data_IF_255287533506
#
_entry.id   IF_255287533506
#
_cell.length_a   1.000
_cell.length_b   1.000
_cell.length_c   1.000
_cell.angle_alpha   90.00
_cell.angle_beta   90.00
_cell.angle_gamma   90.00
#
_symmetry.space_group_name_H-M   'P 1'
#
loop_
_entity.id
_entity.type
_entity.pdbx_description
1 polymer ?
#
# COMPACT_ATOMS: atom_id res chain seq x y z
N UNK A 1 -8.75 -34.46 23.37
CA UNK A 1 -9.12 -33.49 23.34
C UNK A 1 -9.72 -32.66 22.49
N UNK A 2 -11.24 -32.53 21.66
CA UNK A 2 -11.33 -31.71 20.69
C UNK A 2 -10.71 -30.13 21.35
N UNK A 3 -9.84 -29.60 20.02
CA UNK A 3 -9.66 -28.48 19.60
C UNK A 3 -10.82 -27.42 19.54
N UNK A 4 -11.13 -27.29 20.90
CA UNK A 4 -12.27 -26.09 20.24
C UNK A 4 -11.78 -24.68 19.60
N UNK A 5 -12.40 -24.62 18.14
CA UNK A 5 -12.58 -23.54 17.14
C UNK A 5 -13.28 -22.33 17.39
N UNK A 6 -12.82 -21.33 18.28
CA UNK A 6 -14.11 -20.09 18.86
C UNK A 6 -14.38 -19.20 17.58
N UNK A 7 -13.14 -18.97 16.64
CA UNK A 7 -13.51 -18.35 15.54
C UNK A 7 -14.33 -18.99 14.52
N UNK A 8 -14.01 -20.61 14.02
CA UNK A 8 -15.18 -20.81 13.35
C UNK A 8 -16.58 -21.18 13.83
N UNK A 9 -16.49 -21.57 15.26
CA UNK A 9 -17.76 -21.36 16.07
C UNK A 9 -18.78 -20.04 15.98
N UNK A 10 -17.75 -18.70 16.01
CA UNK A 10 -18.45 -17.40 15.68
C UNK A 10 -18.52 -17.05 14.25
N UNK A 11 -17.51 -17.55 13.33
CA UNK A 11 -18.17 -17.45 11.58
C UNK A 11 -19.65 -17.92 11.62
N UNK A 12 -19.93 -19.31 12.00
CA UNK A 12 -21.02 -19.76 12.13
C UNK A 12 -22.58 -19.49 12.37
N UNK A 13 -22.33 -18.47 13.91
CA UNK A 13 -23.43 -18.39 14.17
C UNK A 13 -23.81 -16.63 13.75
N UNK A 14 -22.54 -15.84 13.40
CA UNK A 14 -22.85 -14.39 12.64
C UNK A 14 -23.11 -14.16 11.85
N UNK A 15 -22.59 -15.05 10.74
CA UNK A 15 -22.86 -15.20 9.60
C UNK A 15 -23.62 -16.34 8.71
N UNK A 16 -24.25 -16.74 9.77
CA UNK A 16 -25.45 -17.95 9.53
C UNK A 16 -25.07 -18.90 8.98
N UNK A 17 -23.66 -19.26 8.71
CA UNK A 17 -23.53 -20.50 8.14
C UNK A 17 -23.58 -22.01 8.99
N UNK A 18 -24.25 -22.87 8.40
CA UNK A 18 -24.00 -24.19 8.45
C UNK A 18 -22.60 -24.40 8.77
N UNK A 19 -22.06 -25.49 9.82
CA UNK A 19 -20.76 -25.91 9.79
C UNK A 19 -20.57 -26.57 8.45
N UNK A 20 -20.88 -27.36 8.01
CA UNK A 20 -20.86 -27.79 6.80
C UNK A 20 -20.73 -26.85 5.57
N UNK A 21 -21.26 -26.13 5.46
CA UNK A 21 -20.93 -24.63 4.62
C UNK A 21 -19.77 -23.89 4.69
N UNK A 22 -19.64 -23.34 6.01
CA UNK A 22 -18.30 -22.79 5.80
C UNK A 22 -16.92 -23.28 5.91
N UNK A 23 -17.18 -24.77 6.14
CA UNK A 23 -15.71 -25.99 5.54
C UNK A 23 -15.51 -25.72 4.83
N UNK A 24 -16.83 -26.12 3.66
CA UNK A 24 -16.72 -25.80 2.15
C UNK A 24 -15.77 -23.99 1.94
N UNK A 25 -16.86 -23.43 2.68
CA UNK A 25 -16.16 -21.63 1.78
C UNK A 25 -14.75 -22.10 2.21
N UNK A 26 -14.28 -22.27 3.12
CA UNK A 26 -13.06 -22.11 3.83
C UNK A 26 -12.16 -23.53 3.22
N UNK A 27 -12.57 -24.54 2.44
CA UNK A 27 -11.69 -25.15 1.81
C UNK A 27 -11.21 -24.36 0.15
N UNK A 28 -12.49 -23.89 -0.21
CA UNK A 28 -12.48 -22.96 -1.79
C UNK A 28 -12.10 -21.80 -1.61
N UNK A 29 -11.62 -21.26 -0.57
CA UNK A 29 -11.52 -19.91 -0.71
C UNK A 29 -10.12 -19.62 -1.42
N UNK A 30 -8.96 -20.24 -1.06
CA UNK A 30 -7.78 -20.18 -1.86
C UNK A 30 -8.02 -19.59 -3.41
N UNK A 31 -9.24 -20.76 -3.65
CA UNK A 31 -9.30 -20.96 -5.43
C UNK A 31 -10.68 -20.02 -6.15
N UNK A 32 -11.00 -19.38 -5.24
CA UNK A 32 -12.17 -18.52 -5.87
C UNK A 32 -11.87 -16.83 -6.38
N UNK A 33 -10.57 -16.90 -7.06
CA UNK A 33 -10.51 -15.70 -7.35
C UNK A 33 -10.20 -15.05 -8.59
N UNK A 34 -10.95 -13.78 -8.78
CA UNK A 34 -10.78 -13.23 -10.19
C UNK A 34 -9.76 -12.94 -10.39
N UNK A 35 -8.76 -13.08 -11.66
CA UNK A 35 -7.26 -12.26 -11.78
C UNK A 35 -7.78 -11.16 -12.87
N UNK A 36 -7.13 -10.49 -13.00
CA UNK A 36 -6.62 -9.40 -14.15
C UNK A 36 -5.48 -8.80 -14.23
N UNK A 37 -5.34 -8.49 -15.00
CA UNK A 37 -3.97 -7.54 -15.34
C UNK A 37 -3.49 -6.02 -15.51
N UNK A 38 -3.34 -5.03 -14.81
CA UNK A 38 -2.93 -3.72 -14.71
C UNK A 38 -1.59 -3.19 -15.55
N UNK A 39 -1.31 -2.62 -16.27
CA UNK A 39 -0.01 -2.36 -16.20
C UNK A 39 0.71 -1.52 -15.42
N UNK A 40 2.02 -1.80 -15.28
CA UNK A 40 3.00 -1.26 -14.11
C UNK A 40 3.16 0.24 -15.40
N UNK A 41 3.68 1.14 -14.30
CA UNK A 41 3.96 2.41 -14.71
C UNK A 41 5.41 2.33 -15.54
N UNK A 42 6.27 1.52 -15.30
CA UNK A 42 7.20 1.24 -16.02
C UNK A 42 7.16 0.09 -17.37
N UNK A 43 7.18 -0.99 -17.03
CA UNK A 43 6.85 -2.30 -18.04
C UNK A 43 6.07 -3.66 -17.38
N UNK A 44 5.61 -4.31 -18.17
CA UNK A 44 5.40 -5.38 -17.89
C UNK A 44 3.96 -5.48 -17.12
N UNK A 45 3.11 -6.02 -16.61
CA UNK A 45 1.71 -6.20 -15.33
C UNK A 45 1.77 -6.42 -13.96
N UNK A 46 0.91 -6.07 -13.61
CA UNK A 46 0.44 -6.44 -12.23
C UNK A 46 -0.19 -7.28 -12.34
N UNK A 47 -0.85 -8.53 -11.48
CA UNK A 47 -1.73 -9.35 -11.61
C UNK A 47 -2.62 -8.72 -9.92
N UNK A 48 -3.92 -8.52 -10.60
CA UNK A 48 -4.80 -7.98 -9.58
C UNK A 48 -5.06 -9.20 -8.97
N UNK A 49 -5.80 -10.01 -7.95
CA UNK A 49 -6.27 -11.06 -7.42
C UNK A 49 -7.65 -10.86 -6.50
N UNK A 50 -8.87 -11.15 -7.26
CA UNK A 50 -9.78 -10.38 -6.43
C UNK A 50 -10.80 -11.14 -5.48
N UNK A 51 -10.74 -11.74 -5.06
CA UNK A 51 -11.71 -13.02 -3.92
C UNK A 51 -12.97 -12.48 -4.50
N UNK A 52 -13.92 -13.95 -4.36
CA UNK A 52 -15.37 -13.93 -4.80
C UNK A 52 -15.91 -13.66 -3.54
N UNK A 53 -17.31 -13.43 -3.61
CA UNK A 53 -18.05 -12.31 -2.62
C UNK A 53 -18.49 -13.12 -1.22
N UNK A 54 -18.21 -14.44 -1.52
CA UNK A 54 -18.57 -14.90 0.12
C UNK A 54 -17.37 -15.12 0.96
N UNK A 55 -15.92 -15.17 -0.04
CA UNK A 55 -14.58 -15.15 0.67
C UNK A 55 -14.47 -13.83 1.03
N UNK A 56 -14.84 -12.69 0.76
CA UNK A 56 -14.43 -11.62 1.12
C UNK A 56 -15.98 -11.36 2.02
N UNK A 57 -16.89 -11.71 2.43
CA UNK A 57 -17.42 -11.74 3.29
C UNK A 57 -16.72 -12.01 4.92
N UNK A 58 -16.35 -13.36 4.58
CA UNK A 58 -15.55 -14.28 6.05
C UNK A 58 -13.49 -12.93 6.36
N UNK A 59 -13.15 -12.31 4.77
CA UNK A 59 -12.13 -11.55 4.91
C UNK A 59 -12.40 -10.63 5.74
N UNK A 60 -13.69 -10.01 5.53
CA UNK A 60 -14.41 -8.79 6.40
C UNK A 60 -14.61 -9.28 7.76
N UNK A 61 -15.53 -10.21 7.85
CA UNK A 61 -15.76 -10.52 9.35
C UNK A 61 -14.26 -10.47 10.03
N UNK A 62 -12.89 -11.29 9.29
CA UNK A 62 -11.90 -10.85 10.40
C UNK A 62 -11.05 -9.79 10.64
N UNK A 63 -11.63 -9.09 9.42
CA UNK A 63 -10.97 -8.05 9.81
C UNK A 63 -11.40 -6.99 11.07
N UNK A 64 -12.80 -7.29 10.99
CA UNK A 64 -13.44 -6.46 12.29
C UNK A 64 -13.44 -7.02 13.78
N UNK A 65 -13.37 -8.47 13.39
CA UNK A 65 -13.21 -9.05 14.99
C UNK A 65 -12.26 -9.91 14.76
N UNK A 66 -11.42 -9.63 14.49
CA UNK A 66 -10.12 -10.47 14.76
C UNK A 66 -8.82 -9.29 14.31
N UNK A 67 -8.45 -9.20 13.84
CA UNK A 67 -7.32 -8.17 12.77
C UNK A 67 -7.50 -7.22 13.40
N UNK A 68 -8.61 -6.53 13.81
CA UNK A 68 -8.04 -5.55 14.84
C UNK A 68 -7.15 -5.24 15.78
N UNK A 69 -7.27 -6.83 16.48
CA UNK A 69 -5.89 -6.88 17.75
C UNK A 69 -4.81 -7.05 17.04
N UNK A 70 -4.68 -7.18 15.50
CA UNK A 70 -3.57 -7.24 15.72
C UNK A 70 -2.03 -6.15 15.82
N UNK A 71 -1.04 -6.06 16.09
CA UNK A 71 0.17 -5.15 16.02
C UNK A 71 0.52 -4.73 14.60
N UNK A 72 0.26 -3.12 14.48
CA UNK A 72 0.89 -2.47 13.13
C UNK A 72 1.36 -1.33 13.60
N UNK A 73 2.63 -1.07 13.19
CA UNK A 73 3.46 0.03 13.26
C UNK A 73 2.91 1.27 12.72
N UNK A 74 3.30 2.19 13.66
CA UNK A 74 3.38 3.74 13.31
C UNK A 74 3.37 4.28 12.31
N UNK A 75 5.14 3.73 11.79
CA UNK A 75 5.53 3.71 10.92
C UNK A 75 5.34 3.09 9.44
N UNK A 76 4.43 1.98 9.48
CA UNK A 76 3.62 1.39 9.00
C UNK A 76 2.47 2.53 8.07
N UNK A 77 2.86 3.58 6.73
CA UNK A 77 2.04 4.51 6.68
C UNK A 77 1.11 4.31 5.46
N UNK A 78 0.64 2.68 5.02
CA UNK A 78 -0.50 2.86 4.32
C UNK A 78 -1.50 1.84 4.58
N UNK A 79 -2.31 1.80 4.10
CA UNK A 79 -3.27 1.01 4.87
C UNK A 79 -4.37 0.74 5.81
N UNK A 80 -3.85 2.32 6.57
CA UNK A 80 -4.23 2.80 7.95
C UNK A 80 -5.45 3.91 7.95
N UNK A 81 -6.22 3.93 8.53
CA UNK A 81 -7.35 4.81 8.07
C UNK A 81 -6.63 6.36 8.58
N UNK A 82 -6.89 7.09 7.09
CA UNK A 82 -5.98 8.67 7.63
C UNK A 82 -4.46 8.63 6.62
N UNK A 83 -4.30 7.16 6.52
CA UNK A 83 -2.84 7.03 5.48
C UNK A 83 -2.95 8.23 4.31
N UNK A 84 -1.70 8.67 3.99
CA UNK A 84 -2.31 9.59 2.38
C UNK A 84 -0.98 9.36 2.23
N UNK A 85 -0.61 9.43 0.85
CA UNK A 85 1.00 9.45 -0.02
C UNK A 85 1.50 11.09 0.82
N UNK A 86 0.94 11.91 0.40
CA UNK A 86 1.17 13.29 1.11
C UNK A 86 1.63 13.05 2.33
N UNK A 87 0.83 13.03 3.53
CA UNK A 87 1.23 12.46 4.69
C UNK A 87 2.63 11.53 5.10
N UNK A 88 2.83 10.23 4.15
CA UNK A 88 3.86 9.85 3.80
C UNK A 88 5.36 10.67 3.51
N UNK A 89 5.19 11.13 2.15
CA UNK A 89 6.27 11.92 1.85
C UNK A 89 6.73 12.89 2.42
N UNK A 90 5.55 13.57 3.37
CA UNK A 90 6.01 15.05 4.16
C UNK A 90 6.63 14.80 5.23
N UNK A 91 6.86 13.09 6.24
CA UNK A 91 7.51 13.05 6.95
C UNK A 91 9.06 13.24 6.62
N UNK A 92 9.41 13.11 5.00
CA UNK A 92 10.42 12.76 4.72
C UNK A 92 11.40 14.25 4.47
N UNK A 93 10.59 15.80 3.83
CA UNK A 93 10.18 16.45 3.19
C UNK A 93 11.89 17.50 3.81
N UNK A 94 12.51 17.22 4.91
CA UNK A 94 13.30 18.09 5.50
C UNK A 94 14.69 17.85 5.10
N UNK A 95 14.56 16.44 4.84
CA UNK A 95 15.97 15.43 4.57
C UNK A 95 16.62 15.86 3.24
N UNK A 96 17.64 15.84 3.43
CA UNK A 96 18.61 16.17 2.14
C UNK A 96 18.95 14.75 1.55
N UNK A 97 18.69 13.53 2.28
CA UNK A 97 19.09 11.92 1.43
C UNK A 97 17.91 11.19 1.70
N UNK A 98 17.91 10.06 0.84
CA UNK A 98 16.88 9.91 1.32
C UNK A 98 17.06 8.21 0.40
N UNK A 99 17.11 7.18 1.36
CA UNK A 99 17.27 5.55 0.45
C UNK A 99 15.71 5.18 0.61
N UNK A 100 15.49 4.89 -0.54
CA UNK A 100 14.41 4.17 -1.18
C UNK A 100 15.00 2.59 -1.31
N UNK A 101 13.93 1.62 -0.66
CA UNK A 101 14.12 0.14 -0.85
C UNK A 101 12.40 -0.47 -1.71
N UNK A 102 12.34 -1.04 -1.64
CA UNK A 102 11.10 -2.03 -2.33
C UNK A 102 11.61 -3.96 -2.20
N UNK A 103 10.10 -4.33 -1.65
CA UNK A 103 10.39 -5.88 -1.52
C UNK A 103 10.00 -6.27 -3.14
N UNK A 104 10.20 -7.46 -3.13
CA UNK A 104 10.21 -7.67 -4.54
C UNK A 104 9.14 -9.00 -4.27
N UNK A 105 8.15 -8.94 -5.23
CA UNK A 105 6.76 -9.89 -5.48
C UNK A 105 6.02 -10.15 -3.76
N UNK A 106 5.83 -8.52 -2.69
CA UNK A 106 5.63 -8.63 -1.70
C UNK A 106 4.87 -9.11 -1.05
N UNK A 107 3.39 -9.23 -1.97
CA UNK A 107 2.22 -10.36 -0.86
C UNK A 107 2.14 -11.64 -1.90
N UNK A 108 2.81 -12.11 -2.91
CA UNK A 108 3.16 -13.16 -3.25
C UNK A 108 4.49 -14.24 -2.29
N UNK A 109 5.21 -13.30 -1.50
CA UNK A 109 6.23 -13.94 -0.72
C UNK A 109 5.82 -14.00 0.77
N UNK A 110 4.68 -13.08 1.37
CA UNK A 110 4.17 -13.98 2.67
C UNK A 110 3.27 -15.06 2.13
N UNK A 111 3.67 -16.15 2.91
CA UNK A 111 2.81 -17.11 2.41
C UNK A 111 1.97 -17.50 3.50
N UNK A 112 1.25 -18.70 3.23
CA UNK A 112 0.24 -19.57 4.30
C UNK A 112 0.66 -19.71 5.81
N UNK A 113 2.01 -20.24 5.31
CA UNK A 113 2.50 -21.07 7.07
C UNK A 113 2.75 -19.56 7.79
N UNK A 114 3.96 -19.03 7.49
CA UNK A 114 4.26 -17.72 7.86
C UNK A 114 2.87 -16.79 8.27
N UNK A 115 1.31 -16.83 7.31
CA UNK A 115 0.34 -16.05 7.93
C UNK A 115 -0.02 -16.66 9.37
N UNK A 116 0.04 -17.81 9.05
CA UNK A 116 -0.44 -18.77 10.00
C UNK A 116 0.40 -18.59 11.55
N UNK A 117 1.63 -18.86 11.44
CA UNK A 117 2.99 -18.60 12.65
C UNK A 117 2.78 -17.52 12.83
N UNK A 118 2.14 -16.42 12.52
CA UNK A 118 2.11 -15.02 12.92
C UNK A 118 1.03 -14.77 13.57
N UNK A 119 -0.30 -15.32 13.19
CA UNK A 119 -1.68 -15.20 13.75
C UNK A 119 -1.11 -16.43 15.55
N UNK A 120 -0.75 -16.97 15.39
CA UNK A 120 -0.13 -17.97 16.65
C UNK A 120 0.61 -17.01 17.78
N UNK A 121 1.28 -16.24 16.72
CA UNK A 121 2.36 -15.51 17.66
C UNK A 121 1.48 -13.97 18.46
N UNK A 122 0.56 -13.60 17.30
CA UNK A 122 0.11 -12.43 18.01
C UNK A 122 -1.18 -12.51 18.82
N UNK A 123 -1.90 -13.51 18.28
CA UNK A 123 -3.11 -13.74 19.24
C UNK A 123 -3.60 -15.17 20.30
N UNK A 124 -4.45 -14.75 20.87
CA UNK A 124 -4.80 -16.14 21.37
C UNK A 124 -6.09 -17.32 20.63
N UNK A 125 -5.31 -17.43 19.67
CA UNK A 125 -6.34 -18.31 18.56
C UNK A 125 -5.83 -19.81 18.85
N UNK A 126 -6.50 -20.97 18.35
CA UNK A 126 -6.20 -22.19 18.42
C UNK A 126 -5.23 -22.63 16.70
N UNK A 127 -4.69 -23.70 16.95
CA UNK A 127 -3.96 -23.91 15.59
C UNK A 127 -4.94 -24.15 14.47
N UNK A 128 -6.15 -24.87 14.75
CA UNK A 128 -7.07 -25.00 13.64
C UNK A 128 -7.60 -23.40 13.22
N UNK A 129 -8.04 -22.31 13.89
CA UNK A 129 -8.71 -21.09 14.06
C UNK A 129 -7.51 -20.94 12.91
N UNK A 130 -6.13 -21.06 13.26
CA UNK A 130 -5.37 -19.72 12.69
C UNK A 130 -4.69 -20.33 11.30
N UNK A 131 -4.93 -21.97 10.79
CA UNK A 131 -5.28 -22.43 9.82
C UNK A 131 -6.23 -22.36 9.15
N UNK A 132 -7.28 -22.00 9.14
CA UNK A 132 -8.53 -22.00 8.64
C UNK A 132 -8.30 -20.41 7.98
N UNK A 133 -8.14 -19.42 9.01
CA UNK A 133 -8.05 -17.86 8.54
C UNK A 133 -6.79 -17.81 7.92
N UNK A 134 -5.57 -18.74 7.63
CA UNK A 134 -4.84 -18.25 7.16
C UNK A 134 -4.81 -19.01 5.37
N UNK A 135 -6.41 -19.86 5.12
CA UNK A 135 -6.83 -20.23 4.27
C UNK A 135 -7.56 -19.68 3.68
N UNK A 136 -8.52 -19.07 4.47
CA UNK A 136 -9.53 -17.96 4.05
C UNK A 136 -8.81 -16.46 3.15
N UNK A 137 -7.47 -16.25 4.03
CA UNK A 137 -6.58 -15.07 3.63
C UNK A 137 -5.96 -15.02 2.39
N UNK A 138 -5.79 -16.40 2.20
CA UNK A 138 -4.69 -16.81 0.86
C UNK A 138 -5.34 -17.16 -0.76
N UNK A 139 -4.54 -16.88 -1.79
CA UNK A 139 -4.47 -17.06 -2.79
C UNK A 139 -3.94 -18.66 -3.11
N UNK A 140 -4.32 -19.38 -3.95
CA UNK A 140 -3.74 -20.38 -4.53
C UNK A 140 -3.81 -20.06 -6.11
N UNK A 141 -2.24 -20.30 -6.45
CA UNK A 141 -1.71 -19.79 -7.93
C UNK A 141 -0.89 -20.72 -8.70
N UNK A 142 -1.06 -21.37 -9.67
CA UNK A 142 0.19 -21.97 -10.39
C UNK A 142 1.33 -21.14 -10.10
N UNK A 143 1.93 -20.28 -10.13
CA UNK A 143 3.17 -19.48 -10.15
C UNK A 143 3.77 -19.35 -8.48
N UNK A 144 3.44 -19.85 -7.61
CA UNK A 144 3.78 -19.86 -6.39
C UNK A 144 3.32 -21.89 -5.85
N UNK A 145 4.99 -22.14 -4.96
CA UNK A 145 4.83 -23.55 -4.81
C UNK A 145 3.67 -23.82 -3.58
N UNK A 146 3.28 -22.00 -2.74
CA UNK A 146 2.49 -22.30 -1.40
C UNK A 146 1.67 -21.49 -1.65
N UNK A 147 0.10 -21.32 -1.13
CA UNK A 147 -0.93 -20.65 -0.61
C UNK A 147 -0.30 -18.48 -0.29
N UNK A 148 -0.71 -17.95 -0.33
CA UNK A 148 -0.09 -16.71 -0.22
C UNK A 148 -0.72 -15.32 -0.16
N UNK A 149 -0.27 -14.07 0.55
CA UNK A 149 -1.25 -13.16 0.34
C UNK A 149 -1.34 -12.59 -1.30
N UNK A 150 -2.32 -11.65 -1.86
CA UNK A 150 -2.90 -11.24 -2.86
C UNK A 150 -3.23 -9.58 -2.71
N UNK A 151 -2.71 -9.21 -4.24
CA UNK A 151 -2.91 -7.85 -4.29
C UNK A 151 -4.64 -7.65 -4.61
N UNK A 152 -5.39 -7.34 -3.94
CA UNK A 152 -6.99 -7.31 -4.36
C UNK A 152 -8.14 -7.58 -3.25
N UNK A 153 -7.28 -8.35 -2.29
CA UNK A 153 -8.02 -9.09 -0.94
C UNK A 153 -7.95 -8.12 0.12
N UNK A 154 -8.87 -8.12 0.58
CA UNK A 154 -9.65 -6.97 1.56
C UNK A 154 -8.45 -7.18 3.10
N UNK A 155 -8.16 -8.61 3.25
CA UNK A 155 -7.55 -9.21 4.39
C UNK A 155 -6.31 -8.58 4.29
N UNK A 156 -5.16 -8.90 2.79
CA UNK A 156 -3.92 -8.98 2.62
C UNK A 156 -3.28 -7.50 3.36
N UNK A 157 -3.65 -6.31 2.95
CA UNK A 157 -3.22 -5.18 3.71
C UNK A 157 -2.65 -4.80 5.19
N UNK A 158 -3.62 -5.35 5.71
CA UNK A 158 -3.86 -5.27 7.15
C UNK A 158 -2.71 -6.43 8.36
N UNK A 159 -3.38 -7.70 7.02
CA UNK A 159 -2.21 -8.51 7.40
C UNK A 159 -0.52 -8.78 7.33
N UNK A 160 -0.72 -8.10 5.88
CA UNK A 160 1.02 -7.75 5.56
C UNK A 160 1.56 -6.80 6.23
N UNK A 161 1.14 -5.56 6.58
CA UNK A 161 1.44 -4.64 7.79
C UNK A 161 1.89 -4.99 9.19
N UNK A 162 0.93 -6.59 9.23
CA UNK A 162 1.09 -6.79 11.16
C UNK A 162 1.96 -7.98 11.20
N UNK A 163 2.09 -8.30 9.91
CA UNK A 163 3.41 -9.68 10.05
C UNK A 163 4.76 -8.90 9.70
N UNK A 164 4.35 -7.58 9.16
CA UNK A 164 5.89 -6.30 9.36
C UNK A 164 6.23 -5.57 10.65
N UNK A 165 5.31 -5.95 11.88
CA UNK A 165 5.54 -5.45 12.90
C UNK A 165 6.65 -5.27 13.72
N UNK A 166 7.72 -5.79 13.87
CA UNK A 166 8.92 -6.54 14.27
C UNK A 166 9.84 -5.70 13.54
N UNK A 167 9.95 -5.70 12.47
CA UNK A 167 10.68 -5.07 11.44
C UNK A 167 10.90 -4.12 11.25
N UNK A 168 9.43 -3.46 11.37
CA UNK A 168 9.47 -1.71 11.77
C UNK A 168 9.68 -1.33 12.67
N UNK A 169 9.45 -1.86 13.93
CA UNK A 169 10.03 -1.65 15.40
C UNK A 169 11.78 -1.07 15.22
N UNK A 170 12.27 -2.06 14.75
CA UNK A 170 14.30 -2.57 14.44
C UNK A 170 14.07 -1.26 14.02
N UNK A 171 14.09 -0.89 13.11
CA UNK A 171 14.15 0.40 11.65
C UNK A 171 13.88 1.23 12.31
N UNK A 172 12.84 1.61 12.43
CA UNK A 172 12.42 2.71 13.34
C UNK A 172 13.36 3.04 14.63
N UNK A 173 13.76 2.22 15.69
CA UNK A 173 14.52 2.56 16.40
C UNK A 173 15.64 3.01 16.09
N UNK A 174 16.67 1.95 14.73
CA UNK A 174 17.76 2.69 14.87
C UNK A 174 17.53 3.92 13.87
N UNK A 175 16.78 4.01 13.04
CA UNK A 175 16.52 5.38 12.65
C UNK A 175 16.83 6.49 13.85
N UNK A 176 15.80 6.55 14.46
CA UNK A 176 15.52 7.23 15.96
C UNK A 176 17.06 7.86 16.46
N UNK A 177 17.58 6.30 16.76
CA UNK A 177 19.49 6.96 17.37
C UNK A 177 20.12 7.12 16.38
N UNK A 178 20.52 7.11 14.89
CA UNK A 178 21.01 7.79 13.88
C UNK A 178 20.57 9.02 13.32
N UNK A 179 19.31 9.38 13.71
CA UNK A 179 18.90 11.23 13.60
C UNK A 179 18.36 10.82 12.20
N UNK A 180 18.07 9.45 11.75
CA UNK A 180 17.29 9.36 10.55
C UNK A 180 15.55 8.91 10.63
N UNK A 181 14.76 9.50 9.19
CA UNK A 181 13.35 9.06 9.45
C UNK A 181 12.83 7.68 8.51
N UNK A 182 12.46 6.79 9.37
CA UNK A 182 12.26 5.23 8.82
C UNK A 182 10.59 5.55 8.37
N UNK A 183 10.01 5.20 7.12
CA UNK A 183 9.08 4.97 6.94
C UNK A 183 8.58 3.54 6.09
N UNK A 184 7.42 2.70 5.99
CA UNK A 184 6.83 2.11 5.22
C UNK A 184 5.85 1.81 4.38
N UNK A 185 5.94 2.65 3.25
CA UNK A 185 4.38 2.37 2.64
C UNK A 185 4.14 0.80 1.63
N UNK A 186 3.40 0.32 2.12
CA UNK A 186 3.31 -1.36 1.75
C UNK A 186 4.65 -2.01 1.50
N UNK A 187 4.91 -2.18 0.21
CA UNK A 187 6.05 -2.69 0.56
C UNK A 187 7.50 -1.82 -0.39
N UNK A 188 7.42 -0.55 -0.08
CA UNK A 188 8.24 0.72 -0.34
C UNK A 188 8.56 0.92 0.80
N UNK A 189 10.25 0.55 1.32
CA UNK A 189 10.72 1.26 2.37
C UNK A 189 11.41 2.72 2.15
N UNK A 190 11.23 3.61 2.97
CA UNK A 190 12.17 5.06 2.86
C UNK A 190 12.65 5.23 4.21
N UNK A 191 14.10 5.18 4.08
CA UNK A 191 14.88 6.42 5.17
C UNK A 191 15.56 6.86 4.74
N UNK A 192 14.93 8.30 5.50
CA UNK A 192 15.87 9.65 4.93
C UNK A 192 16.86 10.27 6.58
N UNK A 193 17.57 10.93 5.72
CA UNK A 193 18.52 11.78 6.83
C UNK A 193 19.23 13.34 6.20
N UNK A 194 20.00 13.89 6.85
CA UNK A 194 20.34 14.54 6.66
C UNK A 194 21.99 14.39 6.72
N UNK A 195 22.59 13.15 6.53
CA UNK A 195 23.66 13.00 7.09
C UNK A 195 24.26 11.93 5.16
N UNK A 196 24.62 11.89 4.43
CA UNK A 196 25.13 11.37 3.33
C UNK A 196 25.29 9.66 3.52
N UNK A 197 26.67 9.54 4.84
CA UNK A 197 26.63 8.23 4.98
C UNK A 197 25.58 7.68 5.63
N UNK A 198 24.75 8.24 6.27
CA UNK A 198 23.78 6.83 7.40
C UNK A 198 22.41 6.65 6.19
N UNK A 199 22.15 7.17 4.97
CA UNK A 199 21.85 6.28 3.88
C UNK A 199 22.19 5.01 3.32
N UNK A 200 23.90 4.62 3.07
CA UNK A 200 24.38 3.36 3.65
C UNK A 200 24.22 2.56 4.59
N UNK A 201 24.58 2.87 5.87
CA UNK A 201 23.92 2.11 6.66
C UNK A 201 22.81 1.74 7.01
N UNK A 202 22.29 2.95 6.31
CA UNK A 202 20.39 2.23 6.58
C UNK A 202 19.98 1.20 5.49
N UNK A 203 20.85 0.96 4.84
CA UNK A 203 20.59 0.05 3.50
C UNK A 203 21.10 -1.11 4.11
N UNK A 204 22.63 -1.47 4.72
CA UNK A 204 22.96 -2.48 5.73
C UNK A 204 22.14 -3.17 6.83
N UNK A 205 21.68 -2.26 7.45
CA UNK A 205 20.69 -2.45 8.54
C UNK A 205 19.24 -3.39 7.91
N UNK A 206 18.63 -2.47 7.48
CA UNK A 206 17.72 -3.23 6.09
C UNK A 206 17.71 -4.32 5.65
N UNK A 207 18.94 -4.73 4.96
CA UNK A 207 19.47 -6.15 4.31
C UNK A 207 19.47 -7.35 5.56
N UNK A 208 20.21 -6.72 6.75
CA UNK A 208 20.16 -7.77 8.17
C UNK A 208 19.02 -8.00 8.33
N UNK A 209 18.20 -7.00 8.68
CA UNK A 209 16.81 -7.32 9.38
C UNK A 209 15.55 -8.16 8.23
N UNK A 210 15.88 -8.30 7.21
CA UNK A 210 15.15 -8.80 6.49
C UNK A 210 15.25 -10.45 6.60
N UNK A 211 17.11 -10.20 6.80
CA UNK A 211 17.35 -11.82 6.91
C UNK A 211 17.16 -12.12 7.62
N UNK A 212 17.26 -11.84 8.96
CA UNK A 212 17.52 -12.14 10.39
C UNK A 212 15.21 -12.30 10.62
N UNK A 213 14.52 -11.26 10.52
CA UNK A 213 12.85 -11.13 10.39
C UNK A 213 12.14 -11.89 9.71
N UNK A 214 12.74 -11.93 8.68
CA UNK A 214 11.48 -12.03 7.11
C UNK A 214 11.88 -13.22 6.65
N UNK A 215 12.51 -14.34 6.82
CA UNK A 215 12.84 -15.27 5.87
C UNK A 215 11.65 -15.72 4.99
N UNK A 216 12.10 -15.72 3.69
CA UNK A 216 11.11 -16.06 2.40
C UNK A 216 10.84 -14.64 1.77
N UNK A 217 10.81 -13.21 2.51
CA UNK A 217 10.70 -12.37 2.17
C UNK A 217 12.55 -11.87 1.09
N UNK A 218 12.47 -10.73 0.04
CA UNK A 218 13.81 -10.22 -0.52
C UNK A 218 13.45 -9.24 -0.98
N UNK A 219 14.43 -8.18 -0.51
CA UNK A 219 14.53 -7.00 -1.15
C UNK A 219 14.69 -6.49 -3.13
N UNK A 220 14.27 -5.42 -3.67
CA UNK A 220 14.87 -5.65 -4.89
C UNK A 220 15.47 -4.34 -5.07
N UNK A 221 17.07 -5.10 -4.86
CA UNK A 221 18.09 -3.98 -5.16
C UNK A 221 17.92 -3.53 -6.76
N UNK A 222 17.43 -3.93 -7.81
CA UNK A 222 17.19 -3.35 -9.14
C UNK A 222 16.44 -1.84 -8.99
N UNK A 223 15.64 -2.20 -7.66
CA UNK A 223 14.70 -0.86 -7.13
C UNK A 223 15.22 0.36 -6.16
N UNK A 224 16.70 -0.53 -5.61
CA UNK A 224 17.02 0.23 -4.33
C UNK A 224 17.63 1.77 -4.83
N UNK A 225 17.86 2.63 -4.52
CA UNK A 225 17.76 4.23 -4.73
C UNK A 225 18.27 4.81 -3.64
N UNK A 226 19.45 5.66 -3.53
CA UNK A 226 20.24 6.51 -2.72
C UNK A 226 20.16 7.97 -3.84
N UNK A 227 19.19 8.62 -2.96
CA UNK A 227 18.81 10.24 -4.13
C UNK A 227 19.01 11.20 -2.67
N UNK A 228 19.39 12.45 -3.59
CA UNK A 228 19.70 13.57 -2.57
C UNK A 228 18.94 14.88 -3.44
N UNK A 229 19.14 15.92 -2.83
CA UNK A 229 18.32 17.37 -3.40
C UNK A 229 19.03 17.48 -5.03
N UNK A 230 20.11 17.01 -5.51
CA UNK A 230 21.03 16.90 -6.49
C UNK A 230 20.30 15.91 -7.88
N UNK A 231 18.87 15.22 -7.28
CA UNK A 231 18.28 14.17 -8.19
C UNK A 231 16.64 14.48 -7.61
N UNK A 232 16.05 13.61 -8.26
CA UNK A 232 14.71 13.75 -7.69
C UNK A 232 14.05 13.15 -6.56
N UNK A 233 13.88 13.71 -5.80
CA UNK A 233 13.55 12.92 -4.15
C UNK A 233 11.92 12.41 -4.80
N UNK A 234 11.77 11.48 -4.82
CA UNK A 234 10.47 10.56 -5.04
C UNK A 234 10.09 9.55 -4.41
N UNK A 235 8.59 10.17 -3.51
CA UNK A 235 8.19 9.05 -2.34
C UNK A 235 6.63 8.64 -2.86
N UNK A 236 6.47 7.67 -2.80
CA UNK A 236 4.70 7.14 -3.34
C UNK A 236 4.31 7.92 -4.65
N UNK A 237 5.28 8.00 -5.57
CA UNK A 237 4.86 8.96 -6.68
C UNK A 237 4.63 10.67 -6.40
N UNK A 238 5.04 11.47 -5.34
CA UNK A 238 5.33 12.88 -4.93
C UNK A 238 6.45 12.79 -5.02
N UNK A 239 6.86 14.62 -5.48
CA UNK A 239 8.19 14.61 -5.29
C UNK A 239 8.54 15.70 -4.39
N UNK A 240 9.56 15.80 -3.33
CA UNK A 240 9.90 16.44 -2.14
C UNK A 240 11.21 17.30 -3.63
N UNK A 241 10.53 18.77 -3.30
CA UNK A 241 11.30 19.87 -3.83
C UNK A 241 12.67 20.54 -3.06
N UNK A 242 13.34 21.59 -4.28
CA UNK A 242 14.49 21.42 -3.35
C UNK A 242 14.12 22.61 -2.27
N UNK A 243 12.89 22.99 -2.18
CA UNK A 243 12.56 24.04 -1.46
C UNK A 243 12.06 23.29 0.11
N UNK A 244 11.72 21.85 0.10
CA UNK A 244 11.46 21.02 1.04
C UNK A 244 9.76 20.69 1.05
N UNK A 245 9.01 21.17 -0.11
CA UNK A 245 7.96 20.61 -0.55
C UNK A 245 7.55 19.54 -0.89
N UNK A 246 6.49 19.08 -0.90
CA UNK A 246 5.86 18.09 -1.22
C UNK A 246 4.75 18.40 -2.46
N UNK A 247 5.27 18.15 -3.40
CA UNK A 247 4.46 18.48 -4.95
C UNK A 247 4.03 17.21 -6.02
N UNK A 248 3.61 17.53 -7.16
CA UNK A 248 3.28 16.56 -8.08
C UNK A 248 4.70 16.48 -8.98
N UNK A 249 5.23 17.19 -8.59
CA UNK A 249 6.79 17.08 -9.80
C UNK A 249 6.63 17.68 -10.84
N UNK A 250 7.27 18.19 -11.85
CA UNK A 250 7.66 18.96 -13.10
C UNK A 250 6.94 18.34 -14.11
N UNK A 251 7.00 16.70 -14.41
CA UNK A 251 6.11 15.50 -15.72
C UNK A 251 4.70 16.38 -15.48
N UNK A 252 4.17 15.77 -14.40
CA UNK A 252 2.86 15.70 -13.92
C UNK A 252 2.32 17.30 -14.24
N UNK A 253 2.92 18.14 -13.46
CA UNK A 253 2.55 19.45 -13.95
C UNK A 253 2.74 19.82 -15.25
N UNK A 254 3.67 19.32 -16.04
CA UNK A 254 2.99 19.45 -17.65
C UNK A 254 1.96 19.48 -18.59
N UNK A 255 2.11 17.55 -18.08
CA UNK A 255 0.94 17.69 -18.38
C UNK A 255 -0.80 17.82 -18.03
N UNK A 256 -0.62 17.96 -16.62
CA UNK A 256 -1.72 19.01 -15.72
C UNK A 256 -2.32 20.41 -16.83
N UNK A 257 -0.59 21.21 -16.73
CA UNK A 257 -1.07 22.50 -17.84
C UNK A 257 -1.27 22.27 -19.15
N UNK A 258 -0.91 20.84 -19.65
CA UNK A 258 -1.38 20.96 -21.40
C UNK A 258 -2.69 20.93 -21.17
N UNK A 259 -3.12 19.52 -20.31
CA UNK A 259 -4.79 18.88 -20.46
C UNK A 259 -5.56 20.59 -19.89
N UNK A 260 -5.65 21.43 -19.14
CA UNK A 260 -6.24 22.81 -18.84
C UNK A 260 -5.90 23.83 -20.18
N UNK A 261 -4.81 23.61 -21.34
CA UNK A 261 -4.82 24.43 -22.28
C UNK A 261 -6.10 23.90 -22.90
N UNK A 262 -5.73 22.55 -23.39
CA UNK A 262 -6.48 21.77 -24.53
C UNK A 262 -8.36 21.93 -24.00
N UNK A 263 -8.34 22.16 -22.73
CA UNK A 263 -9.70 22.08 -22.20
C UNK A 263 -10.32 23.57 -22.93
N UNK A 264 -9.31 24.77 -22.84
CA UNK A 264 -9.79 26.35 -23.39
C UNK A 264 -9.71 26.21 -24.39
N UNK A 265 -9.25 25.26 -25.15
CA UNK A 265 -9.37 25.31 -26.65
C UNK A 265 -10.58 24.22 -27.55
N UNK A 266 -11.20 24.02 -26.06
CA UNK A 266 -12.58 22.76 -26.31
C UNK A 266 -11.62 21.38 -27.58
N UNK A 267 -11.02 21.01 -26.75
CA UNK A 267 -9.92 20.05 -28.03
C UNK A 267 -10.09 18.99 -26.38
N UNK A 268 -10.62 18.78 -25.91
CA UNK A 268 -10.78 17.18 -24.72
C UNK A 268 -12.02 17.05 -24.95
N UNK A 269 -12.00 15.20 -25.38
CA UNK A 269 -13.17 14.59 -25.06
C UNK A 269 -13.80 14.29 -23.49
N UNK A 270 -15.15 14.01 -23.27
CA UNK A 270 -15.42 14.35 -22.07
C UNK A 270 -15.05 13.33 -21.09
N UNK A 271 -14.30 12.11 -21.32
CA UNK A 271 -13.87 11.43 -20.59
C UNK A 271 -12.12 11.83 -19.86
N UNK A 272 -11.61 12.93 -20.94
CA UNK A 272 -10.70 13.93 -20.84
C UNK A 272 -10.81 14.58 -19.94
N UNK A 273 -11.66 15.24 -19.83
CA UNK A 273 -12.29 16.11 -18.82
C UNK A 273 -12.30 15.75 -17.65
N UNK A 274 -13.29 14.45 -18.00
CA UNK A 274 -13.02 13.85 -16.28
C UNK A 274 -12.04 13.36 -15.23
N UNK A 275 -11.09 12.99 -16.41
CA UNK A 275 -9.54 12.86 -15.86
C UNK A 275 -8.84 13.76 -15.52
N UNK A 276 -9.20 14.65 -16.17
CA UNK A 276 -8.16 15.94 -15.91
C UNK A 276 -9.24 16.90 -14.55
N UNK A 277 -10.10 16.57 -14.22
CA UNK A 277 -11.28 16.96 -13.14
C UNK A 277 -10.36 15.84 -12.10
N UNK A 278 -10.31 14.95 -11.77
CA UNK A 278 -9.94 14.10 -10.56
C UNK A 278 -8.55 14.51 -10.52
N UNK A 279 -7.08 14.69 -11.71
CA UNK A 279 -6.03 15.50 -11.50
C UNK A 279 -6.00 16.59 -10.94
N UNK A 280 -6.79 17.43 -11.11
CA UNK A 280 -7.07 18.94 -10.75
C UNK A 280 -7.48 18.87 -9.26
N UNK A 281 -7.88 17.91 -8.81
CA UNK A 281 -8.49 17.68 -7.40
C UNK A 281 -7.48 17.22 -6.62
N UNK A 282 -7.10 16.05 -7.06
CA UNK A 282 -5.29 15.83 -6.65
C UNK A 282 -4.28 16.66 -6.20
N UNK A 283 -4.60 17.71 -7.90
CA UNK A 283 -3.61 18.63 -7.63
C UNK A 283 -3.68 19.61 -6.42
N UNK A 284 -5.35 19.74 -5.71
CA UNK A 284 -5.78 20.58 -4.79
C UNK A 284 -4.80 20.25 -3.30
N UNK A 285 -5.27 19.02 -3.39
CA UNK A 285 -4.79 18.22 -1.90
C UNK A 285 -3.01 18.05 -1.95
N UNK A 286 -2.26 17.98 -3.09
CA UNK A 286 -1.21 17.85 -2.59
C UNK A 286 -0.58 19.05 -2.76
N UNK A 287 -0.64 19.90 -3.73
CA UNK A 287 0.08 21.04 -4.47
C UNK A 287 -0.66 22.43 -4.63
N UNK A 288 -1.52 22.86 -3.84
CA UNK A 288 -2.45 23.96 -3.76
C UNK A 288 -1.54 25.19 -4.40
N UNK A 289 -0.44 25.66 -3.75
CA UNK A 289 0.71 26.61 -4.77
C UNK A 289 0.38 26.23 -6.08
N UNK A 290 0.44 25.25 -6.86
CA UNK A 290 0.36 24.72 -8.39
C UNK A 290 -1.07 24.94 -8.96
N UNK A 291 -1.87 24.70 -7.62
CA UNK A 291 -3.29 25.24 -8.48
C UNK A 291 -4.10 26.60 -8.51
N UNK A 292 -3.08 27.36 -7.41
CA UNK A 292 -3.41 28.66 -7.68
C UNK A 292 -2.55 29.70 -8.79
N UNK A 293 -1.36 29.27 -9.46
CA UNK A 293 -0.25 29.59 -10.28
C UNK A 293 -1.52 29.02 -11.81
N UNK A 294 -2.12 27.86 -11.71
CA UNK A 294 -3.11 27.43 -12.70
C UNK A 294 -4.54 28.49 -13.12
N UNK A 295 -5.08 29.08 -11.95
CA UNK A 295 -6.19 29.88 -12.06
C UNK A 295 -5.49 31.46 -12.51
N UNK A 296 -4.22 31.51 -11.92
CA UNK A 296 -3.96 33.06 -12.50
C UNK A 296 -3.42 33.14 -14.00
N UNK A 297 -3.08 31.71 -14.59
CA UNK A 297 -2.72 31.69 -16.03
C UNK A 297 -4.13 31.68 -16.77
N UNK A 298 -4.75 30.67 -15.79
CA UNK A 298 -5.94 29.87 -17.03
C UNK A 298 -7.22 31.12 -16.39
N UNK A 299 -7.55 31.68 -15.33
CA UNK A 299 -8.78 32.29 -15.04
C UNK A 299 -8.87 31.30 -14.25
N UNK A 300 -9.65 31.71 -13.29
CA UNK A 300 -10.49 31.32 -12.11
C UNK A 300 -11.42 30.27 -12.56
N UNK A 301 -12.36 30.95 -12.98
CA UNK A 301 -13.67 30.66 -14.05
C UNK A 301 -13.36 29.32 -14.37
N UNK A 302 -12.76 29.19 -15.62
CA UNK A 302 -12.35 28.04 -16.01
C UNK A 302 -11.66 26.74 -15.33
N UNK A 303 -10.63 26.75 -14.28
CA UNK A 303 -10.68 25.84 -13.06
C UNK A 303 -11.74 25.67 -12.69
N UNK A 304 -12.39 26.35 -12.35
CA UNK A 304 -13.95 25.79 -11.23
C UNK A 304 -14.97 25.23 -12.61
N UNK A 305 -15.14 25.69 -13.86
CA UNK A 305 -15.78 24.67 -14.04
C UNK A 305 -15.31 23.32 -14.88
N UNK A 306 -13.83 23.14 -14.94
CA UNK A 306 -13.25 21.69 -14.71
C UNK A 306 -14.24 20.96 -13.68
N UNK A 307 -14.23 21.82 -13.01
CA UNK A 307 -14.42 20.91 -11.28
C UNK A 307 -15.77 20.79 -11.16
N UNK A 308 -16.47 21.43 -11.81
CA UNK A 308 -18.18 21.62 -12.30
C UNK A 308 -18.35 20.19 -13.59
N UNK A 309 -17.66 19.92 -13.88
CA UNK A 309 -18.20 18.98 -15.08
C UNK A 309 -18.78 17.95 -15.15
N UNK A 310 -18.68 16.88 -13.98
CA UNK A 310 -19.52 16.21 -13.79
C UNK A 310 -20.63 16.32 -13.37
N UNK A 311 -21.06 17.77 -12.58
CA UNK A 311 -22.16 17.87 -11.95
C UNK A 311 -23.39 18.09 -13.42
N UNK A 312 -22.61 18.72 -14.54
CA UNK A 312 -23.51 19.01 -15.55
C UNK A 312 -24.36 17.65 -15.92
N UNK A 313 -23.51 16.55 -15.64
CA UNK A 313 -23.73 15.14 -16.41
C UNK A 313 -24.27 14.32 -15.90
N UNK A 314 -25.31 14.56 -14.56
CA UNK A 314 -26.30 13.64 -13.62
C UNK A 314 -27.08 14.32 -13.81
#
# INVERSE_FOLDING_TARGET
MKQESPIIAALCSELGFSSNQLMRLIARAPHTYKTYKIPKKTSGFRTIAQPARETKILQNWLIHNVFKDLPVSESASAYKKGASIKKNASHHKDSSYLLKMDFKNFFESIDIEMIKNHLISCLDVSRLDASAIARICSIDTQSSPNHHLSIGAPSSPILSNSFLFNFDLEAEQWCKENNCIYTRYADDIFVSTNAKSKTKEAEQLIEKLVNELLPGLKLNHKKTKHLSKKFNRTITGLVISNDNEVTLGRDRKREVRKSVFLYTKGLLEHEQVEKLQGTLSFAKHIDPVFLSSLQEKFGSDIIGEIFNARRKTK
#
